data_IF_363528690931
#
_entry.id   IF_363528690931
#
_cell.length_a   1.000
_cell.length_b   1.000
_cell.length_c   1.000
_cell.angle_alpha   90.00
_cell.angle_beta   90.00
_cell.angle_gamma   90.00
#
_symmetry.space_group_name_H-M   'P 1'
#
loop_
_entity.id
_entity.type
_entity.pdbx_description
1 polymer ?
#
# COMPACT_ATOMS: atom_id res chain seq x y z
N UNK A 1 7.43 25.67 7.71
CA UNK A 1 7.76 24.71 6.74
C UNK A 1 8.87 24.40 5.99
N UNK A 2 9.14 23.37 7.05
CA UNK A 2 10.82 22.64 6.20
C UNK A 2 10.92 21.06 7.06
N UNK A 3 10.07 21.44 8.27
CA UNK A 3 10.26 19.64 9.11
C UNK A 3 9.12 18.48 8.65
N UNK A 4 8.00 18.87 8.08
CA UNK A 4 6.88 18.53 7.72
C UNK A 4 6.96 18.16 6.35
N UNK A 5 8.13 18.53 5.09
CA UNK A 5 8.03 18.18 3.82
C UNK A 5 9.51 17.03 4.13
N UNK A 6 10.34 17.21 4.95
CA UNK A 6 11.56 16.45 5.29
C UNK A 6 11.09 15.17 5.83
N UNK A 7 9.61 15.15 6.93
CA UNK A 7 8.92 13.80 6.89
C UNK A 7 8.97 13.22 5.91
N UNK A 8 7.70 13.63 5.01
CA UNK A 8 7.26 13.09 3.89
C UNK A 8 8.22 12.55 3.16
N UNK A 9 9.24 13.27 2.81
CA UNK A 9 10.39 12.77 1.85
C UNK A 9 11.05 11.25 2.51
N UNK A 10 11.42 11.49 3.84
CA UNK A 10 11.61 10.03 4.78
C UNK A 10 10.65 8.71 4.54
N UNK A 11 9.68 9.52 4.50
CA UNK A 11 8.53 8.28 4.47
C UNK A 11 7.87 7.58 3.37
N UNK A 12 8.29 8.50 1.97
CA UNK A 12 8.33 7.82 0.81
C UNK A 12 9.83 7.36 0.73
N UNK A 13 10.73 6.78 1.19
CA UNK A 13 12.18 6.40 0.93
C UNK A 13 11.75 5.05 1.78
N UNK A 14 11.36 5.27 3.33
CA UNK A 14 11.10 4.06 3.99
C UNK A 14 10.13 3.12 3.46
N UNK A 15 8.31 3.84 2.61
CA UNK A 15 7.55 3.05 1.93
C UNK A 15 8.08 2.52 0.51
N UNK A 16 9.09 2.66 0.11
CA UNK A 16 9.83 2.25 -1.19
C UNK A 16 10.81 1.28 -0.47
N UNK A 17 11.53 1.32 0.63
CA UNK A 17 12.07 -0.08 1.17
C UNK A 17 11.25 -0.94 1.16
N UNK A 18 9.81 -0.81 1.82
CA UNK A 18 8.80 -1.59 2.40
C UNK A 18 8.58 -2.15 1.38
N UNK A 19 7.96 -1.81 0.03
CA UNK A 19 7.42 -2.39 -1.50
C UNK A 19 8.82 -3.76 -1.86
N UNK A 20 9.73 -3.03 -1.99
CA UNK A 20 11.22 -3.74 -2.12
C UNK A 20 10.68 -5.41 -0.94
N UNK A 21 10.56 -5.09 0.48
CA UNK A 21 10.29 -6.36 1.21
C UNK A 21 8.83 -7.45 0.96
N UNK A 22 7.84 -6.25 0.22
CA UNK A 22 6.49 -6.68 0.07
C UNK A 22 6.56 -7.79 -1.51
N UNK A 23 7.31 -7.22 -2.36
CA UNK A 23 7.46 -7.88 -3.59
C UNK A 23 8.56 -9.03 -2.91
N UNK A 24 8.95 -9.32 -2.63
CA UNK A 24 10.23 -10.15 -1.97
C UNK A 24 9.15 -11.24 -1.18
N UNK A 25 8.06 -11.05 -0.29
CA UNK A 25 7.26 -11.19 -0.12
C UNK A 25 6.20 -12.06 -1.05
N UNK A 26 5.94 -11.70 -1.73
CA UNK A 26 4.92 -11.86 -3.39
C UNK A 26 5.73 -12.81 -3.74
N UNK A 27 6.56 -13.13 -3.82
CA UNK A 27 7.87 -14.10 -4.64
C UNK A 27 7.21 -15.39 -3.74
N UNK A 28 7.28 -15.47 -2.49
CA UNK A 28 7.47 -16.95 -2.15
C UNK A 28 6.05 -17.48 -2.04
N UNK A 29 6.19 -19.22 -1.80
CA UNK A 29 5.51 -20.06 -2.39
C UNK A 29 4.55 -20.41 -2.47
N UNK A 30 3.98 -19.83 -0.82
CA UNK A 30 2.50 -19.99 -0.43
C UNK A 30 1.32 -18.67 -0.85
N UNK A 31 0.54 -19.13 -1.40
CA UNK A 31 -0.72 -18.34 -1.46
C UNK A 31 -1.22 -17.12 -0.79
N UNK A 32 -0.87 -17.39 0.90
CA UNK A 32 -0.46 -15.98 1.57
C UNK A 32 0.01 -15.22 1.79
N UNK A 33 1.49 -15.71 1.46
CA UNK A 33 2.43 -14.90 1.45
C UNK A 33 2.46 -13.75 0.41
N UNK A 34 2.11 -14.29 -0.93
CA UNK A 34 1.50 -13.81 -2.03
C UNK A 34 1.03 -12.49 -1.46
N UNK A 35 -0.71 -12.93 -1.21
CA UNK A 35 -1.65 -12.49 -0.71
C UNK A 35 -0.81 -10.92 0.06
N UNK A 36 -0.50 -11.23 1.16
CA UNK A 36 0.01 -10.56 2.29
C UNK A 36 0.89 -9.47 1.18
N UNK A 37 1.75 -9.72 0.58
CA UNK A 37 2.77 -8.96 -0.09
C UNK A 37 2.20 -7.99 -1.00
N UNK A 38 1.06 -8.80 -2.21
CA UNK A 38 0.15 -7.78 -2.94
C UNK A 38 -0.59 -6.68 -2.23
N UNK A 39 -1.02 -6.83 -0.91
CA UNK A 39 -1.52 -6.23 0.16
C UNK A 39 -0.72 -5.01 0.88
N UNK A 40 0.05 -5.43 1.00
CA UNK A 40 1.16 -4.19 1.78
C UNK A 40 1.56 -3.73 0.38
N UNK A 41 1.88 -4.02 -1.12
CA UNK A 41 2.04 -3.09 -1.72
C UNK A 41 1.04 -1.74 -2.20
N UNK A 42 -0.32 -2.60 -2.37
CA UNK A 42 -1.40 -1.61 -2.70
C UNK A 42 -1.18 -0.66 -2.01
N UNK A 43 -1.33 -1.05 -0.42
CA UNK A 43 -1.21 -0.02 0.65
C UNK A 43 -0.17 0.77 0.78
N UNK A 44 1.03 0.91 0.55
CA UNK A 44 2.12 1.47 0.26
C UNK A 44 2.32 2.11 -1.05
N UNK A 45 1.55 1.58 -2.05
CA UNK A 45 0.41 2.89 -3.16
C UNK A 45 -0.35 3.45 -3.04
N UNK A 46 -1.04 3.22 -1.83
CA UNK A 46 -2.12 4.57 -1.82
C UNK A 46 -1.52 5.81 -0.81
N UNK A 47 -0.73 5.45 0.11
CA UNK A 47 -0.31 6.01 1.39
C UNK A 47 0.74 7.24 0.09
N UNK A 48 1.79 7.04 -0.48
CA UNK A 48 2.69 7.66 -1.65
C UNK A 48 1.67 8.90 -2.64
N UNK A 49 0.31 8.22 -3.01
CA UNK A 49 -0.24 8.60 -3.50
C UNK A 49 -0.99 9.85 -3.32
N UNK A 50 -1.55 9.77 -1.62
CA UNK A 50 -1.81 11.06 -0.64
C UNK A 50 -0.58 12.07 -0.44
N UNK A 51 0.67 11.07 -0.05
CA UNK A 51 1.88 11.91 0.06
C UNK A 51 1.81 13.00 -1.27
N UNK A 52 2.03 12.54 -2.32
CA UNK A 52 2.58 13.08 -3.41
C UNK A 52 1.37 13.88 -3.77
N UNK A 53 0.26 14.00 -3.40
CA UNK A 53 -1.04 14.57 -3.56
C UNK A 53 -1.19 15.83 -2.63
N UNK A 54 -0.79 15.78 -1.72
CA UNK A 54 -0.21 16.91 -0.99
C UNK A 54 0.63 18.02 -0.95
N UNK A 55 1.55 17.42 -1.42
CA UNK A 55 2.83 18.37 -2.08
C UNK A 55 2.81 18.88 -3.48
N UNK A 56 1.81 18.47 -4.21
CA UNK A 56 1.47 18.59 -5.16
C UNK A 56 0.24 19.02 -5.77
N UNK A 57 -0.90 19.42 -4.44
CA UNK A 57 -2.45 20.00 -4.13
C UNK A 57 -2.96 19.11 -5.27
N UNK A 58 -2.92 18.02 -5.27
CA UNK A 58 -3.72 17.30 -6.69
C UNK A 58 -4.78 16.78 -5.77
N UNK A 59 -5.79 17.31 -5.73
CA UNK A 59 -7.35 16.59 -5.28
C UNK A 59 -7.54 15.13 -5.43
N UNK A 60 -7.38 15.08 -7.02
CA UNK A 60 -7.72 13.56 -7.54
C UNK A 60 -7.19 12.56 -6.83
N UNK A 61 -5.74 12.64 -6.64
CA UNK A 61 -4.80 11.83 -5.52
C UNK A 61 -5.45 11.00 -4.25
N UNK A 62 -6.03 11.99 -3.72
CA UNK A 62 -6.92 11.23 -2.34
C UNK A 62 -7.84 10.40 -2.49
N UNK A 63 -8.92 10.88 -3.80
CA UNK A 63 -9.90 9.88 -3.64
C UNK A 63 -9.39 8.54 -4.34
N UNK A 64 -8.39 8.42 -5.31
CA UNK A 64 -7.85 7.81 -5.70
C UNK A 64 -7.33 6.79 -5.18
N UNK A 65 -6.56 7.19 -4.11
CA UNK A 65 -5.91 6.47 -2.81
C UNK A 65 -6.91 5.94 -1.97
N UNK A 66 -7.80 6.52 -1.56
CA UNK A 66 -9.12 6.03 -0.57
C UNK A 66 -9.61 4.81 -1.46
N UNK A 67 -9.76 4.47 -2.69
CA UNK A 67 -10.32 3.52 -3.32
C UNK A 67 -9.49 2.61 -3.46
N UNK A 68 -8.13 2.76 -3.69
CA UNK A 68 -7.13 1.29 -3.32
C UNK A 68 -7.34 1.08 -2.17
N UNK A 69 -7.08 1.63 -1.12
CA UNK A 69 -7.32 1.25 0.08
C UNK A 69 -7.94 0.07 0.53
N UNK A 70 -9.69 0.34 -0.48
CA UNK A 70 -10.96 -0.25 -0.06
C UNK A 70 -11.22 -1.25 -0.63
N UNK A 71 -10.21 -1.35 -1.80
CA UNK A 71 -10.31 -2.52 -2.65
C UNK A 71 -9.41 -3.30 -2.39
N UNK A 72 -8.33 -2.69 -1.90
CA UNK A 72 -7.05 -3.63 -1.21
C UNK A 72 -7.85 -4.68 -0.13
N UNK A 73 -8.44 -3.95 1.03
CA UNK A 73 -8.50 -4.53 1.98
C UNK A 73 -10.27 -5.60 1.70
N UNK A 74 -10.74 -5.22 0.25
CA UNK A 74 -11.96 -6.11 0.15
C UNK A 74 -11.32 -7.49 -0.40
N UNK A 75 -9.94 -7.67 -1.09
CA UNK A 75 -9.48 -9.23 -1.57
C UNK A 75 -8.97 -9.60 -0.35
N UNK A 76 -8.33 -9.18 0.55
CA UNK A 76 -8.48 -9.91 1.68
C UNK A 76 -9.10 -10.25 2.54
N UNK A 77 -9.96 -10.16 2.87
CA UNK A 77 -11.17 -10.52 3.23
C UNK A 77 -12.22 -11.64 2.71
N UNK A 78 -12.02 -11.55 0.94
CA UNK A 78 -12.37 -12.58 0.28
C UNK A 78 -11.60 -13.86 -0.09
N UNK A 79 -10.66 -13.77 0.48
CA UNK A 79 -9.37 -14.70 0.60
C UNK A 79 -9.59 -15.46 1.91
N UNK A 80 -9.64 -14.91 3.11
CA UNK A 80 -9.79 -15.20 4.45
C UNK A 80 -11.08 -15.93 4.53
N UNK A 81 -12.35 -15.53 4.02
CA UNK A 81 -13.06 -16.41 3.84
C UNK A 81 -13.58 -17.63 3.17
N UNK A 82 -12.45 -17.46 2.50
CA UNK A 82 -12.59 -18.83 1.27
C UNK A 82 -11.32 -20.09 2.08
N UNK A 83 -10.36 -19.40 2.19
CA UNK A 83 -9.30 -20.27 3.19
C UNK A 83 -9.70 -20.63 4.51
N UNK A 84 -10.94 -19.85 4.98
CA UNK A 84 -11.31 -20.32 6.27
C UNK A 84 -12.18 -21.52 6.27
N UNK A 85 -12.73 -21.82 4.71
CA UNK A 85 -13.62 -22.67 5.04
C UNK A 85 -13.28 -24.00 3.97
N UNK A 86 -12.06 -24.31 3.70
CA UNK A 86 -11.05 -25.03 3.39
C UNK A 86 -10.46 -25.63 4.96
#
# INVERSE_FOLDING_TARGET
MNILLISEYILIAALLFMMLVALRLTARRSISDTLIGCSAFALCTGVILVIVGDIFSINFCKDISLAIIFLGVVGTIGYAVVAGRT
#
